data_IF_582944217183
#
_entry.id   IF_582944217183
#
_cell.length_a   1.000
_cell.length_b   1.000
_cell.length_c   1.000
_cell.angle_alpha   90.00
_cell.angle_beta   90.00
_cell.angle_gamma   90.00
#
_symmetry.space_group_name_H-M   'P 1'
#
loop_
_entity.id
_entity.type
_entity.pdbx_description
1 polymer ?
#
# COMPACT_ATOMS: atom_id res chain seq x y z
N UNK A 1 -16.96 -3.67 5.04
CA UNK A 1 -16.33 -4.92 4.75
C UNK A 1 -14.68 -4.67 5.01
N UNK A 2 -13.87 -5.58 5.06
CA UNK A 2 -12.39 -5.69 5.67
C UNK A 2 -11.68 -7.06 4.91
N UNK A 3 -10.68 -6.42 4.87
CA UNK A 3 -9.64 -7.63 4.57
C UNK A 3 -9.37 -8.92 5.13
N UNK A 4 -9.95 -9.94 5.03
CA UNK A 4 -9.77 -11.15 5.98
C UNK A 4 -8.61 -11.78 5.39
N UNK A 5 -8.08 -11.88 4.31
CA UNK A 5 -6.94 -12.87 3.80
C UNK A 5 -6.09 -11.92 2.41
N UNK A 6 -4.45 -12.10 2.98
CA UNK A 6 -3.72 -11.64 1.84
C UNK A 6 -2.92 -12.83 1.02
N UNK A 7 -2.84 -12.78 -0.28
CA UNK A 7 -1.94 -14.06 -0.72
C UNK A 7 -0.62 -13.12 -1.95
N UNK A 8 0.18 -13.58 -1.85
CA UNK A 8 1.52 -13.74 -2.92
C UNK A 8 1.95 -15.54 -2.79
N UNK A 9 1.71 -15.20 -4.60
CA UNK A 9 2.22 -16.07 -5.00
C UNK A 9 1.39 -17.51 -4.31
N UNK A 10 1.78 -18.45 -4.12
CA UNK A 10 0.86 -19.73 -3.58
C UNK A 10 0.90 -19.16 -1.61
N UNK A 11 1.19 -17.91 -0.93
CA UNK A 11 1.36 -18.28 0.46
C UNK A 11 0.24 -17.06 0.79
N UNK A 12 -0.43 -18.01 1.55
CA UNK A 12 -1.50 -16.93 2.29
C UNK A 12 -1.94 -16.52 3.51
N UNK A 13 -2.07 -15.68 3.92
CA UNK A 13 -1.98 -14.69 4.84
C UNK A 13 -3.12 -14.08 5.34
N UNK A 14 -3.02 -14.27 6.33
CA UNK A 14 -4.52 -12.69 7.25
C UNK A 14 -3.68 -11.61 7.60
N UNK A 15 -3.92 -10.43 7.62
CA UNK A 15 -3.52 -8.92 7.84
C UNK A 15 -2.31 -9.10 8.54
N UNK A 16 -2.70 -9.88 10.01
CA UNK A 16 -1.86 -9.99 11.43
C UNK A 16 -1.01 -10.53 10.87
N UNK A 17 -0.69 -11.68 10.24
CA UNK A 17 0.80 -12.49 10.15
C UNK A 17 1.26 -11.84 9.07
N UNK A 18 0.41 -11.43 8.01
CA UNK A 18 1.31 -10.19 7.11
C UNK A 18 2.19 -9.32 7.76
N UNK A 19 1.46 -8.42 8.66
CA UNK A 19 2.32 -7.41 8.93
C UNK A 19 3.47 -8.04 9.86
N UNK A 20 3.48 -9.38 10.48
CA UNK A 20 4.68 -10.11 11.46
C UNK A 20 5.67 -10.51 10.49
N UNK A 21 5.02 -10.50 9.13
CA UNK A 21 6.31 -11.28 8.32
C UNK A 21 7.03 -10.08 7.71
N UNK A 22 6.08 -9.20 7.63
CA UNK A 22 6.74 -7.82 7.06
C UNK A 22 8.07 -7.26 7.75
N UNK A 23 7.64 -7.37 9.35
CA UNK A 23 8.65 -6.50 10.18
C UNK A 23 9.58 -7.26 10.75
N UNK A 24 9.21 -9.08 10.41
CA UNK A 24 10.75 -9.73 10.54
C UNK A 24 11.50 -9.66 9.56
N UNK A 25 10.53 -9.57 8.62
CA UNK A 25 12.12 -9.01 6.75
C UNK A 25 12.64 -7.82 7.26
N UNK A 26 12.13 -7.14 7.66
CA UNK A 26 12.58 -5.48 8.24
C UNK A 26 14.02 -5.79 9.08
N UNK A 27 13.80 -6.39 10.44
CA UNK A 27 14.49 -7.00 11.18
C UNK A 27 15.80 -7.46 10.68
N UNK A 28 15.53 -8.33 9.86
CA UNK A 28 16.45 -9.57 8.89
C UNK A 28 17.52 -8.86 8.11
N UNK A 29 17.00 -7.30 8.15
CA UNK A 29 17.18 -6.07 6.88
C UNK A 29 17.20 -6.18 5.52
N UNK A 30 16.15 -7.23 5.03
CA UNK A 30 15.03 -7.32 3.77
C UNK A 30 14.41 -6.21 3.96
N UNK A 31 14.75 -4.63 3.63
CA UNK A 31 13.28 -3.88 3.71
C UNK A 31 12.81 -3.85 2.20
N UNK A 32 13.01 -4.50 1.05
CA UNK A 32 12.46 -4.87 0.06
C UNK A 32 11.63 -6.47 -0.10
N UNK A 33 10.54 -6.20 0.61
CA UNK A 33 9.76 -7.72 0.76
C UNK A 33 8.68 -7.73 -0.16
N UNK A 34 8.01 -8.73 -0.42
CA UNK A 34 6.56 -8.62 -0.95
C UNK A 34 5.61 -8.36 -0.29
N UNK A 35 5.68 -8.75 0.73
CA UNK A 35 4.66 -7.98 1.99
C UNK A 35 4.34 -6.28 2.11
N UNK A 36 5.53 -5.90 1.95
CA UNK A 36 6.13 -4.38 2.33
C UNK A 36 5.57 -3.71 0.60
N UNK A 37 5.68 -4.66 -0.77
CA UNK A 37 5.01 -4.23 -1.83
C UNK A 37 4.03 -3.92 -2.03
N UNK A 38 2.87 -5.30 -0.99
CA UNK A 38 1.87 -5.38 -1.36
C UNK A 38 1.14 -3.92 -0.58
N UNK A 39 1.62 -3.84 0.66
CA UNK A 39 1.37 -2.50 1.79
C UNK A 39 1.32 -0.87 0.67
N UNK A 40 2.58 -0.99 -0.46
CA UNK A 40 2.17 0.21 -0.99
C UNK A 40 1.77 0.28 -2.16
N UNK A 41 1.59 -0.84 -2.92
CA UNK A 41 0.31 -1.36 -3.66
C UNK A 41 -1.01 -0.61 -2.62
N UNK A 42 -1.45 -1.46 -2.09
CA UNK A 42 -2.61 -1.08 -1.76
C UNK A 42 -2.81 0.46 -1.09
N UNK A 43 -1.32 1.01 -0.65
CA UNK A 43 -1.66 2.28 -0.17
C UNK A 43 -1.76 3.70 -1.65
N UNK A 44 -0.77 3.17 -2.66
CA UNK A 44 -1.15 4.55 -3.67
C UNK A 44 -1.96 3.88 -4.89
N UNK A 45 -2.30 2.62 -4.89
CA UNK A 45 -3.47 2.53 -5.90
C UNK A 45 -4.14 2.41 -5.43
N UNK A 46 -5.64 3.26 -4.83
CA UNK A 46 -6.53 3.45 -4.05
C UNK A 46 -6.93 5.09 -3.47
N UNK A 47 -7.90 5.03 -3.79
CA UNK A 47 -8.83 6.56 -4.09
C UNK A 47 -9.29 6.60 -2.67
N UNK A 48 -8.88 6.13 -1.49
CA UNK A 48 -9.34 6.07 0.12
C UNK A 48 -8.52 7.17 0.75
N UNK A 49 -9.36 7.90 1.54
CA UNK A 49 -8.76 8.97 2.31
C UNK A 49 -9.16 8.51 3.75
N UNK A 50 -7.90 8.51 4.65
CA UNK A 50 -8.47 8.71 6.06
C UNK A 50 -8.40 10.01 6.47
N UNK A 51 -9.82 9.97 7.28
CA UNK A 51 -9.85 11.05 8.20
C UNK A 51 -9.09 11.51 9.43
N UNK A 52 -8.31 12.52 9.43
CA UNK A 52 -7.37 12.70 10.11
C UNK A 52 -7.94 13.09 11.59
N UNK A 53 -9.24 14.09 11.38
CA UNK A 53 -9.84 14.09 12.52
C UNK A 53 -10.22 12.54 13.69
N UNK A 54 -10.23 11.44 13.18
CA UNK A 54 -10.04 9.94 14.16
C UNK A 54 -8.54 9.11 13.98
N UNK A 55 -7.41 9.87 13.57
CA UNK A 55 -6.06 9.25 13.83
C UNK A 55 -6.07 8.68 15.19
N UNK A 56 -7.00 9.43 15.95
CA UNK A 56 -6.55 9.39 17.58
C UNK A 56 -7.05 7.46 17.88
N UNK A 57 -8.01 7.00 17.00
CA UNK A 57 -8.97 5.85 17.23
C UNK A 57 -8.04 4.74 16.86
N UNK A 58 -8.63 3.35 17.53
CA UNK A 58 -8.08 2.30 17.14
C UNK A 58 -8.21 2.12 15.29
N UNK A 59 -7.61 1.19 14.44
CA UNK A 59 -7.56 1.29 13.41
C UNK A 59 -8.76 1.11 12.58
N UNK A 60 -9.66 0.10 13.44
CA UNK A 60 -10.95 -0.21 13.20
C UNK A 60 -12.33 0.50 13.28
N UNK A 61 -11.90 1.61 14.07
CA UNK A 61 -12.70 2.77 14.04
C UNK A 61 -12.64 3.82 13.26
N UNK A 62 -11.51 4.11 12.87
CA UNK A 62 -11.15 5.14 11.59
C UNK A 62 -11.93 5.30 10.76
N UNK A 63 -12.62 6.32 10.22
CA UNK A 63 -12.80 6.91 9.48
C UNK A 63 -12.65 7.17 8.12
N UNK A 64 -12.72 6.03 6.92
CA UNK A 64 -12.23 6.03 5.88
C UNK A 64 -12.82 6.77 4.79
N UNK A 65 -13.12 7.94 3.76
CA UNK A 65 -13.33 8.48 2.60
C UNK A 65 -13.76 7.44 1.56
N UNK A 66 -14.32 6.90 0.91
CA UNK A 66 -14.52 6.36 -0.46
C UNK A 66 -15.08 5.01 -0.57
N UNK A 67 -15.01 4.21 -1.21
CA UNK A 67 -16.31 3.24 -1.66
C UNK A 67 -15.44 2.12 -0.42
N UNK A 68 -16.47 1.05 -0.47
CA UNK A 68 -16.19 -0.23 0.09
C UNK A 68 -14.31 -0.66 0.34
N UNK A 69 -14.11 -0.60 -0.84
CA UNK A 69 -13.43 -1.90 -1.52
C UNK A 69 -12.28 -0.97 -1.41
N UNK A 70 -12.06 0.21 -1.39
CA UNK A 70 -11.25 0.81 -1.43
C UNK A 70 -10.64 1.35 -0.05
N UNK A 71 -12.02 1.30 0.82
CA UNK A 71 -11.80 1.60 2.31
C UNK A 71 -10.96 0.28 3.13
N UNK A 72 -11.55 -1.19 2.52
CA UNK A 72 -10.84 -1.75 3.27
C UNK A 72 -9.39 -2.20 2.65
N UNK A 73 -8.81 -1.79 1.75
CA UNK A 73 -7.45 -1.94 1.28
C UNK A 73 -6.91 -1.12 1.84
N UNK A 74 -7.39 0.14 1.72
CA UNK A 74 -6.32 1.47 2.52
C UNK A 74 -6.19 0.88 3.99
N UNK A 75 -7.68 0.68 4.86
CA UNK A 75 -7.49 -0.20 5.98
C UNK A 75 -6.34 -1.36 6.32
N UNK A 76 -6.06 -2.05 5.06
CA UNK A 76 -5.06 -3.18 5.40
C UNK A 76 -3.76 -2.28 5.51
N UNK A 77 -3.28 -1.12 4.29
CA UNK A 77 -2.39 -0.91 4.14
C UNK A 77 -2.07 -0.40 5.48
N UNK A 78 -2.98 0.20 5.81
CA UNK A 78 -2.09 1.31 7.66
C UNK A 78 -1.95 0.21 8.69
N UNK A 79 -2.60 -0.67 8.33
CA UNK A 79 -2.03 -1.72 9.58
C UNK A 79 -0.79 -2.40 9.45
N UNK A 80 -0.32 -2.47 7.93
CA UNK A 80 0.82 -2.75 7.54
C UNK A 80 2.02 -1.76 7.65
N UNK A 81 1.57 -0.58 8.15
CA UNK A 81 2.00 1.00 7.88
C UNK A 81 1.39 2.29 7.96
N UNK A 82 2.52 3.15 8.08
CA UNK A 82 1.42 4.36 8.18
C UNK A 82 0.97 4.95 6.69
N UNK A 83 0.04 5.19 6.23
CA UNK A 83 -0.60 5.34 5.09
C UNK A 83 -0.25 6.84 4.55
N UNK A 84 -0.01 8.36 5.59
CA UNK A 84 0.43 9.31 5.11
C UNK A 84 1.86 9.40 5.12
N UNK A 85 2.57 8.77 5.62
CA UNK A 85 3.92 8.85 5.52
C UNK A 85 4.14 8.23 4.47
N UNK A 86 3.72 7.23 3.85
CA UNK A 86 3.92 6.36 2.64
C UNK A 86 3.56 7.54 1.46
N UNK A 87 2.44 8.28 1.54
CA UNK A 87 2.05 9.09 0.54
C UNK A 87 2.49 10.57 0.20
N UNK A 88 2.87 10.56 1.45
CA UNK A 88 4.36 12.41 1.53
C UNK A 88 5.38 11.57 0.49
N UNK A 89 6.22 10.46 0.55
CA UNK A 89 6.84 10.02 0.01
C UNK A 89 6.99 10.18 -1.45
N UNK A 90 5.41 10.43 -2.23
CA UNK A 90 5.05 9.84 -3.25
C UNK A 90 4.48 10.95 -3.67
N UNK A 91 4.85 11.52 -5.25
CA UNK A 91 3.81 12.76 -6.01
C UNK A 91 2.66 12.18 -7.24
N UNK A 92 1.33 12.22 -6.62
CA UNK A 92 0.62 11.79 -7.76
C UNK A 92 0.57 12.55 -9.08
N UNK A 93 1.22 12.23 -10.20
CA UNK A 93 1.45 12.53 -11.69
C UNK A 93 0.82 12.70 -12.56
N UNK A 94 -0.68 11.38 -12.24
CA UNK A 94 -1.61 10.89 -13.24
C UNK A 94 -2.51 10.11 -12.77
N UNK A 95 -3.86 10.36 -12.87
CA UNK A 95 -4.98 9.52 -12.45
C UNK A 95 -5.48 8.77 -13.53
N UNK A 96 -6.33 8.04 -13.28
CA UNK A 96 -7.01 7.46 -14.50
C UNK A 96 -8.06 6.68 -13.19
N UNK A 97 -9.28 7.28 -13.14
CA UNK A 97 -10.76 6.72 -12.13
C UNK A 97 -11.10 5.35 -12.17
N UNK A 98 -11.37 4.53 -11.41
CA UNK A 98 -12.05 3.56 -12.05
C UNK A 98 -13.47 3.71 -12.37
N UNK A 99 -13.82 2.93 -13.78
CA UNK A 99 -14.48 2.74 -14.79
C UNK A 99 -15.63 1.59 -14.83
N UNK A 100 -17.02 1.30 -14.64
CA UNK A 100 -17.25 0.18 -14.81
C UNK A 100 -17.41 -0.36 -16.25
N UNK A 101 -17.51 0.28 -16.84
CA UNK A 101 -17.15 -0.03 -18.58
C UNK A 101 -15.61 -0.26 -18.23
N UNK A 102 -14.63 0.23 -18.21
CA UNK A 102 -13.46 -0.68 -18.40
C UNK A 102 -12.55 -1.29 -17.68
N UNK A 103 -13.15 -1.58 -16.29
CA UNK A 103 -13.07 -2.43 -15.07
C UNK A 103 -12.08 -2.07 -14.49
N UNK A 104 -10.91 -1.18 -14.64
CA UNK A 104 -9.44 -0.67 -14.33
C UNK A 104 -9.56 0.52 -13.66
N UNK A 105 -8.71 1.00 -12.80
CA UNK A 105 -8.06 2.55 -12.29
C UNK A 105 -6.35 2.25 -12.36
N UNK A 106 -5.79 3.53 -12.96
CA UNK A 106 -4.46 3.66 -12.96
C UNK A 106 -3.86 5.01 -12.08
N UNK A 107 -3.00 4.31 -11.42
CA UNK A 107 -2.36 5.67 -10.58
C UNK A 107 -1.01 6.00 -11.04
N UNK A 108 -0.24 6.70 -11.54
CA UNK A 108 0.90 7.03 -11.50
C UNK A 108 1.91 7.93 -10.31
N UNK A 109 2.77 7.48 -10.14
CA UNK A 109 2.98 8.40 -8.56
C UNK A 109 4.92 8.73 -9.07
N UNK A 110 5.48 9.58 -8.58
CA UNK A 110 7.12 9.98 -8.79
C UNK A 110 7.31 9.60 -7.55
N UNK A 111 8.59 9.32 -7.03
CA UNK A 111 9.20 9.31 -5.75
C UNK A 111 9.80 10.89 -5.76
N UNK A 112 9.41 11.51 -4.78
CA UNK A 112 10.09 13.07 -4.10
C UNK A 112 10.54 12.93 -3.11
N UNK A 113 10.96 11.78 -2.40
CA UNK A 113 11.78 11.73 -1.19
C UNK A 113 12.32 10.12 -0.58
N UNK A 114 13.93 10.17 -0.79
CA UNK A 114 14.37 8.97 -0.83
C UNK A 114 14.87 8.64 0.28
N UNK A 115 14.84 9.44 1.52
CA UNK A 115 15.31 9.29 3.04
C UNK A 115 13.86 8.43 3.70
N UNK A 116 13.73 7.32 4.46
CA UNK A 116 13.48 6.66 5.23
C UNK A 116 12.39 5.81 4.01
N UNK A 117 13.05 5.44 2.90
CA UNK A 117 12.62 4.50 2.19
C UNK A 117 12.70 3.03 2.79
N UNK A 118 12.24 2.73 3.81
CA UNK A 118 12.17 1.42 4.71
C UNK A 118 11.00 0.16 3.72
N UNK A 119 10.33 1.35 2.98
CA UNK A 119 9.15 0.82 2.50
C UNK A 119 9.41 0.52 1.00
N UNK A 120 10.13 -0.84 1.52
CA UNK A 120 10.15 -1.98 -0.45
C UNK A 120 10.14 -0.90 -1.60
N UNK A 121 10.98 0.03 -1.64
CA UNK A 121 11.08 0.93 -2.93
C UNK A 121 12.39 -0.57 -3.89
N UNK A 122 11.91 -0.57 -5.31
CA UNK A 122 12.68 -1.89 -5.89
C UNK A 122 14.00 -1.26 -5.67
N UNK A 123 15.00 -2.60 -5.75
CA UNK A 123 16.00 -2.35 -6.14
C UNK A 123 16.13 -1.73 -7.83
N UNK A 124 17.17 -0.90 -8.01
CA UNK A 124 17.65 -1.22 -9.19
C UNK A 124 16.95 -1.67 -10.73
N UNK A 125 17.84 -3.02 -10.15
CA UNK A 125 16.98 -3.80 -11.48
C UNK A 125 15.56 -4.17 -11.12
N UNK A 126 14.39 -4.06 -9.96
CA UNK A 126 13.77 -4.08 -10.01
C UNK A 126 12.70 -2.80 -10.53
N UNK A 127 13.22 -1.65 -10.39
CA UNK A 127 12.96 -0.32 -10.93
C UNK A 127 13.26 -0.51 -12.55
N UNK A 128 14.28 -1.14 -12.85
CA UNK A 128 14.78 -1.48 -14.65
C UNK A 128 13.61 -2.07 -15.27
N UNK A 129 13.57 -2.96 -14.60
CA UNK A 129 12.63 -4.78 -14.93
C UNK A 129 10.62 -3.98 -15.37
N UNK A 130 10.64 -3.27 -14.36
CA UNK A 130 9.04 -2.58 -14.00
C UNK A 130 8.97 -1.56 -15.52
N UNK A 131 10.28 -0.41 -15.91
CA UNK A 131 10.16 0.63 -16.61
C UNK A 131 10.35 -0.40 -17.98
N UNK A 132 10.55 -1.65 -18.24
CA UNK A 132 10.39 -2.35 -19.07
C UNK A 132 8.74 -2.88 -19.41
N UNK A 133 8.73 -3.29 -18.66
CA UNK A 133 6.95 -3.45 -18.67
C UNK A 133 5.86 -2.53 -19.14
N UNK A 134 6.56 -1.12 -18.74
CA UNK A 134 5.57 -0.42 -19.02
C UNK A 134 5.70 0.34 -20.60
#
# INVERSE_FOLDING_TARGET
MYVTECSIGTHCMTPETARDEMMQRRHEGNRFNSVAQLRTIACLCNSGEIDAATNHLPLHERKINGDATDQAILRLSELLGPVSELRQMWKKTFELAFNSKNKYMIRTWELVQKEGLDFALPTTEAAAFRSEDT
#
